data_IF_919136887872
#
_entry.id   IF_919136887872
#
_cell.length_a   1.000
_cell.length_b   1.000
_cell.length_c   1.000
_cell.angle_alpha   90.00
_cell.angle_beta   90.00
_cell.angle_gamma   90.00
#
_symmetry.space_group_name_H-M   'P 1'
#
loop_
_entity.id
_entity.type
_entity.pdbx_description
1 polymer ?
#
# COMPACT_ATOMS: atom_id res chain seq x y z
N UNK A 1 5.97 5.30 -48.15
CA UNK A 1 6.63 4.31 -47.16
C UNK A 1 8.68 4.22 -47.00
N UNK A 2 8.32 5.01 -45.78
CA UNK A 2 9.87 5.18 -45.27
C UNK A 2 9.72 4.67 -43.69
N UNK A 3 10.67 3.93 -43.36
CA UNK A 3 10.14 3.08 -41.96
C UNK A 3 11.07 3.62 -40.72
N UNK A 4 10.69 4.09 -39.73
CA UNK A 4 11.16 4.19 -38.49
C UNK A 4 11.54 3.76 -37.95
N UNK A 5 13.31 4.04 -37.81
CA UNK A 5 13.96 3.33 -37.10
C UNK A 5 14.23 3.66 -35.37
N UNK A 6 13.49 3.17 -34.63
CA UNK A 6 13.55 2.85 -33.33
C UNK A 6 14.87 2.70 -32.44
N UNK A 7 15.64 3.42 -32.15
CA UNK A 7 16.94 3.40 -31.19
C UNK A 7 16.65 2.68 -29.92
N UNK A 8 16.79 1.34 -29.50
CA UNK A 8 16.98 0.62 -28.35
C UNK A 8 18.16 1.13 -27.89
N UNK A 9 18.22 1.87 -26.77
CA UNK A 9 19.30 2.46 -25.84
C UNK A 9 19.35 0.87 -24.64
N UNK A 10 20.11 0.20 -24.49
CA UNK A 10 20.40 -0.63 -23.75
C UNK A 10 21.37 -0.10 -22.44
N UNK A 11 21.01 0.03 -21.66
CA UNK A 11 22.15 0.43 -20.92
C UNK A 11 22.98 -0.53 -20.00
N UNK A 12 23.70 -1.11 -20.17
CA UNK A 12 24.44 -2.27 -19.40
C UNK A 12 24.76 -1.99 -17.96
N UNK A 13 23.78 -2.99 -17.22
CA UNK A 13 24.12 -3.12 -15.84
C UNK A 13 25.16 -4.56 -15.50
N UNK A 14 26.40 -4.26 -15.40
CA UNK A 14 27.27 -5.30 -15.38
C UNK A 14 26.79 -5.78 -13.71
N UNK A 15 26.77 -6.84 -13.09
CA UNK A 15 26.93 -7.25 -11.56
C UNK A 15 27.81 -8.25 -11.93
N UNK A 16 28.80 -8.37 -10.67
CA UNK A 16 29.97 -9.55 -10.82
C UNK A 16 29.09 -11.07 -11.11
N UNK A 17 30.46 -12.01 -11.10
CA UNK A 17 30.16 -12.81 -11.21
C UNK A 17 30.63 -13.61 -10.34
N UNK A 18 29.99 -14.31 -9.30
CA UNK A 18 29.84 -15.63 -8.10
C UNK A 18 30.47 -16.76 -8.75
N UNK A 19 31.80 -17.21 -8.11
CA UNK A 19 31.99 -18.52 -8.36
C UNK A 19 31.78 -19.64 -7.90
N UNK A 20 31.39 -20.31 -8.80
CA UNK A 20 30.84 -21.63 -7.85
C UNK A 20 32.13 -22.15 -6.80
N UNK A 21 32.07 -22.81 -6.08
CA UNK A 21 32.94 -23.59 -5.36
C UNK A 21 32.27 -25.06 -4.81
N UNK A 22 32.53 -26.15 -5.55
CA UNK A 22 32.63 -27.27 -5.37
C UNK A 22 32.74 -27.49 -4.02
N UNK A 23 31.56 -28.55 -3.26
CA UNK A 23 32.07 -29.11 -1.38
C UNK A 23 31.83 -30.67 -1.87
N UNK A 24 32.85 -31.39 -1.91
CA UNK A 24 32.83 -32.88 -1.97
C UNK A 24 32.63 -32.90 -0.70
N UNK A 25 31.84 -33.79 -0.35
CA UNK A 25 31.59 -35.06 0.45
C UNK A 25 31.57 -35.22 2.00
N UNK A 26 30.38 -35.54 2.58
CA UNK A 26 30.48 -36.27 3.65
C UNK A 26 30.50 -35.99 4.83
N UNK A 27 29.22 -36.07 5.67
CA UNK A 27 28.72 -36.43 7.12
C UNK A 27 27.20 -37.11 7.16
N UNK A 28 27.00 -38.12 7.54
CA UNK A 28 25.50 -38.41 7.35
C UNK A 28 24.66 -38.19 8.99
N UNK A 29 24.40 -37.24 9.77
CA UNK A 29 23.69 -37.02 10.20
C UNK A 29 22.31 -36.22 9.51
N UNK A 30 21.46 -36.72 10.58
CA UNK A 30 19.76 -36.81 9.83
C UNK A 30 19.45 -35.08 9.97
N UNK A 31 19.72 -34.47 8.83
CA UNK A 31 18.71 -33.03 8.64
C UNK A 31 17.70 -33.24 8.62
N UNK A 32 16.63 -32.77 9.41
CA UNK A 32 15.35 -32.82 9.28
C UNK A 32 15.25 -31.84 8.25
N UNK A 33 14.46 -32.42 7.07
CA UNK A 33 14.44 -31.13 6.02
C UNK A 33 13.55 -30.20 6.01
N UNK A 34 14.08 -28.88 6.32
CA UNK A 34 13.31 -27.65 6.71
C UNK A 34 12.28 -27.94 5.42
N UNK A 35 11.30 -28.02 4.87
CA UNK A 35 10.45 -27.83 3.44
C UNK A 35 10.28 -26.06 3.14
N UNK A 36 11.20 -26.11 2.07
CA UNK A 36 11.57 -24.46 2.03
C UNK A 36 10.15 -24.28 1.54
N UNK A 37 9.43 -23.23 1.78
CA UNK A 37 8.71 -22.55 1.75
C UNK A 37 8.72 -21.64 0.10
N UNK A 38 7.62 -21.88 -1.00
CA UNK A 38 7.96 -21.46 -1.91
C UNK A 38 7.25 -20.18 -1.60
N UNK A 39 6.14 -19.57 -1.12
CA UNK A 39 5.49 -18.76 -0.87
C UNK A 39 5.10 -18.61 0.88
N UNK A 40 4.54 -16.94 0.91
CA UNK A 40 4.10 -16.70 2.60
C UNK A 40 2.59 -17.53 1.83
N UNK A 41 2.24 -18.46 3.11
CA UNK A 41 0.89 -18.54 3.05
C UNK A 41 -0.60 -17.48 3.50
N UNK A 42 -1.59 -17.96 3.31
CA UNK A 42 -2.49 -17.51 3.69
C UNK A 42 -3.75 -18.33 4.37
N UNK A 43 -4.43 -17.73 5.69
CA UNK A 43 -5.50 -18.62 6.58
C UNK A 43 -6.18 -18.08 6.44
N UNK A 44 -7.90 -18.70 6.15
CA UNK A 44 -8.98 -17.88 6.54
C UNK A 44 -9.15 -18.53 8.01
N UNK A 45 -9.50 -17.88 8.60
CA UNK A 45 -9.94 -18.63 10.35
C UNK A 45 -11.40 -18.64 10.59
N UNK A 46 -12.10 -19.22 10.77
CA UNK A 46 -13.92 -18.94 10.81
C UNK A 46 -13.74 -19.16 11.81
N UNK A 47 -14.66 -17.76 12.96
CA UNK A 47 -15.13 -18.42 14.44
C UNK A 47 -16.36 -17.81 14.43
N UNK A 48 -17.31 -17.61 15.74
CA UNK A 48 -18.33 -17.25 15.73
C UNK A 48 -18.12 -16.74 17.50
N UNK A 49 -19.00 -15.93 17.78
CA UNK A 49 -18.29 -15.13 19.65
C UNK A 49 -18.84 -16.19 20.59
N UNK A 50 -19.72 -16.97 19.83
CA UNK A 50 -20.75 -17.94 20.81
C UNK A 50 -20.21 -19.28 21.11
N UNK A 51 -19.18 -19.99 20.42
CA UNK A 51 -18.86 -21.23 20.01
C UNK A 51 -17.26 -21.22 20.82
N UNK A 52 -17.75 -22.79 22.13
CA UNK A 52 -16.78 -23.41 22.54
C UNK A 52 -15.43 -23.73 22.23
N UNK A 53 -15.22 -23.83 21.08
CA UNK A 53 -14.40 -24.92 21.01
C UNK A 53 -12.90 -23.80 20.37
N UNK A 54 -14.10 -22.59 19.51
CA UNK A 54 -13.00 -21.47 19.15
C UNK A 54 -12.05 -20.15 19.51
N UNK A 55 -12.02 -20.34 20.94
CA UNK A 55 -10.73 -19.76 21.94
C UNK A 55 -9.75 -20.73 22.18
N UNK A 56 -10.13 -22.13 22.27
CA UNK A 56 -8.60 -22.64 21.85
C UNK A 56 -7.88 -23.09 20.34
N UNK A 57 -9.07 -23.04 19.79
CA UNK A 57 -8.28 -22.77 17.98
C UNK A 57 -7.58 -21.94 17.97
N UNK A 58 -8.34 -20.53 18.26
CA UNK A 58 -7.90 -19.30 17.73
C UNK A 58 -6.20 -19.25 18.48
N UNK A 59 -6.33 -19.48 19.42
CA UNK A 59 -5.08 -19.25 20.44
C UNK A 59 -3.89 -20.35 19.71
N UNK A 60 -4.57 -21.70 19.36
CA UNK A 60 -3.64 -22.65 19.28
C UNK A 60 -2.93 -21.44 17.75
N UNK A 61 -3.42 -20.91 16.41
CA UNK A 61 -3.23 -20.70 15.44
C UNK A 61 -2.38 -19.26 15.77
N UNK A 62 -2.74 -18.52 17.06
CA UNK A 62 -1.85 -17.19 17.24
C UNK A 62 -0.42 -17.26 17.73
N UNK A 63 -0.36 -18.85 18.97
CA UNK A 63 1.20 -19.20 19.17
C UNK A 63 1.84 -19.41 18.47
N UNK A 64 0.99 -20.18 16.80
CA UNK A 64 1.78 -20.86 16.01
C UNK A 64 2.40 -19.30 14.87
N UNK A 65 1.70 -18.60 14.92
CA UNK A 65 1.68 -17.32 14.50
C UNK A 65 3.10 -16.31 14.73
N UNK A 66 3.02 -16.17 16.68
CA UNK A 66 3.64 -15.38 16.99
C UNK A 66 5.15 -16.00 17.14
N UNK A 67 5.12 -17.41 17.07
CA UNK A 67 6.38 -18.39 16.92
C UNK A 67 7.59 -17.67 16.34
N UNK A 68 6.90 -17.25 14.87
CA UNK A 68 7.58 -16.96 13.34
C UNK A 68 8.39 -18.13 12.86
N UNK A 69 8.12 -19.45 13.42
CA UNK A 69 8.53 -20.29 12.66
C UNK A 69 7.88 -20.64 10.81
N UNK A 70 7.07 -20.25 10.79
CA UNK A 70 6.68 -20.43 9.79
C UNK A 70 6.12 -19.07 9.14
N UNK A 71 6.03 -19.09 7.45
CA UNK A 71 5.67 -17.54 6.87
C UNK A 71 4.44 -17.66 6.46
N UNK A 72 3.43 -17.32 7.43
CA UNK A 72 2.11 -16.81 6.56
C UNK A 72 1.71 -15.89 7.74
N UNK A 73 0.41 -15.32 7.08
CA UNK A 73 -0.51 -14.47 7.42
C UNK A 73 -1.83 -14.75 8.07
N UNK A 74 -2.59 -14.37 8.54
CA UNK A 74 -4.13 -15.40 8.54
C UNK A 74 -4.54 -13.67 9.29
N UNK A 75 -6.23 -14.71 8.82
CA UNK A 75 -7.43 -13.21 9.27
C UNK A 75 -8.69 -13.70 9.66
N UNK A 76 -8.96 -13.25 10.84
CA UNK A 76 -10.08 -14.37 11.97
C UNK A 76 -11.68 -13.64 10.90
N UNK A 77 -12.21 -14.16 10.18
CA UNK A 77 -13.68 -14.23 10.03
C UNK A 77 -14.43 -14.53 11.22
N UNK A 78 -15.12 -13.29 11.78
CA UNK A 78 -16.00 -13.91 13.32
C UNK A 78 -17.38 -13.66 12.83
N UNK A 79 -17.80 -14.44 11.93
CA UNK A 79 -19.24 -14.50 10.87
C UNK A 79 -20.25 -14.26 11.92
N UNK A 80 -20.77 -14.18 12.89
CA UNK A 80 -21.98 -13.69 13.51
C UNK A 80 -22.30 -12.53 14.34
N UNK A 81 -20.70 -11.34 13.70
CA UNK A 81 -20.83 -10.53 14.17
C UNK A 81 -20.59 -9.39 12.58
N UNK A 82 -19.88 -9.70 11.73
CA UNK A 82 -19.61 -9.37 10.19
C UNK A 82 -20.13 -9.91 9.35
N UNK A 83 -21.78 -9.09 9.13
CA UNK A 83 -21.99 -10.00 7.59
C UNK A 83 -21.37 -9.73 6.25
N UNK A 84 -20.58 -9.13 5.92
CA UNK A 84 -19.19 -9.27 4.55
C UNK A 84 -18.69 -10.84 5.38
N UNK A 85 -17.63 -10.93 6.81
CA UNK A 85 -17.63 -12.04 7.21
C UNK A 85 -18.34 -13.40 6.53
N UNK A 86 -19.35 -13.22 7.05
CA UNK A 86 -20.44 -14.55 6.88
C UNK A 86 -20.88 -14.46 5.24
N UNK A 87 -20.51 -13.59 4.82
CA UNK A 87 -21.15 -14.16 3.32
C UNK A 87 -19.64 -14.57 2.77
N UNK A 88 -18.28 -14.07 3.09
CA UNK A 88 -16.61 -14.95 2.56
C UNK A 88 -17.15 -16.20 3.01
N UNK A 89 -17.71 -16.69 4.19
CA UNK A 89 -17.40 -18.20 5.06
C UNK A 89 -18.37 -19.24 3.92
N UNK A 90 -19.55 -18.51 3.62
CA UNK A 90 -20.39 -19.13 2.66
C UNK A 90 -19.93 -20.00 1.39
N UNK A 91 -18.78 -19.51 0.92
CA UNK A 91 -18.15 -20.17 -0.21
C UNK A 91 -17.41 -21.42 0.16
N UNK A 92 -17.35 -21.75 1.38
CA UNK A 92 -16.75 -23.41 1.95
C UNK A 92 -17.59 -24.37 2.56
N UNK A 93 -18.84 -23.91 1.77
CA UNK A 93 -20.46 -24.52 2.22
C UNK A 93 -19.68 -25.16 3.50
N UNK A 94 -19.66 -24.36 4.42
CA UNK A 94 -18.91 -25.45 5.92
C UNK A 94 -20.07 -24.81 6.93
N UNK A 95 -20.93 -25.92 7.64
CA UNK A 95 -21.16 -25.70 8.77
C UNK A 95 -20.59 -25.92 9.98
N UNK A 96 -19.76 -26.28 9.93
CA UNK A 96 -19.36 -26.35 11.58
C UNK A 96 -18.15 -25.42 11.80
N UNK A 97 -17.56 -25.03 13.03
CA UNK A 97 -16.88 -23.83 13.43
C UNK A 97 -16.16 -24.70 14.89
N UNK A 98 -14.91 -24.14 14.90
CA UNK A 98 -14.31 -23.67 14.55
C UNK A 98 -13.39 -24.21 13.16
N UNK A 99 -13.38 -23.56 12.21
CA UNK A 99 -12.51 -24.55 11.10
C UNK A 99 -11.41 -23.26 10.70
N UNK A 100 -10.39 -23.78 9.83
CA UNK A 100 -9.01 -22.63 8.89
C UNK A 100 -8.62 -23.17 7.55
N UNK A 101 -8.90 -22.56 6.91
CA UNK A 101 -8.58 -22.54 5.48
C UNK A 101 -6.96 -21.92 5.15
N UNK A 102 -6.24 -23.43 5.14
CA UNK A 102 -4.85 -22.81 4.30
C UNK A 102 -4.94 -22.44 2.69
N UNK A 103 -4.13 -21.66 2.13
CA UNK A 103 -4.15 -21.17 0.95
C UNK A 103 -6.09 -21.33 -0.15
N UNK A 104 -6.71 -21.06 0.91
CA UNK A 104 -8.32 -21.09 0.34
C UNK A 104 -8.35 -22.68 -0.06
N UNK A 105 -7.87 -23.76 0.57
CA UNK A 105 -7.92 -24.91 0.61
C UNK A 105 -7.96 -26.29 0.95
N UNK A 106 -6.63 -26.06 1.75
CA UNK A 106 -6.58 -26.70 3.01
C UNK A 106 -6.97 -26.95 4.21
N UNK A 107 -7.77 -27.68 4.95
CA UNK A 107 -8.98 -27.28 6.06
C UNK A 107 -8.12 -28.00 7.03
N UNK A 108 -8.24 -27.34 8.42
CA UNK A 108 -7.77 -27.80 9.58
C UNK A 108 -8.59 -27.85 10.64
N UNK A 109 -9.05 -28.71 11.40
CA UNK A 109 -10.07 -28.51 13.02
C UNK A 109 -9.07 -28.30 14.25
N UNK A 110 -8.71 -26.77 14.21
CA UNK A 110 -8.99 -26.26 16.19
C UNK A 110 -7.48 -27.02 16.13
N UNK A 111 -6.55 -27.37 15.45
CA UNK A 111 -5.84 -28.61 16.34
C UNK A 111 -4.27 -28.06 15.73
N UNK A 112 -3.58 -27.60 16.87
CA UNK A 112 -1.90 -27.16 16.49
C UNK A 112 -0.96 -28.17 14.98
N UNK A 113 -0.99 -29.51 15.55
CA UNK A 113 -0.32 -30.05 14.84
C UNK A 113 -1.12 -30.17 13.07
N UNK A 114 -2.44 -30.51 13.17
CA UNK A 114 -3.12 -29.98 11.94
C UNK A 114 -3.17 -28.75 11.44
N UNK A 115 -2.66 -27.85 12.11
CA UNK A 115 -2.33 -26.57 11.51
C UNK A 115 -0.67 -26.28 11.05
N UNK A 116 0.09 -26.54 11.17
CA UNK A 116 1.74 -27.28 11.15
C UNK A 116 1.58 -27.93 9.50
N UNK A 117 0.97 -29.32 10.02
CA UNK A 117 0.75 -30.24 9.15
C UNK A 117 -0.17 -29.31 7.56
N UNK A 118 -0.82 -28.50 7.71
CA UNK A 118 -1.77 -28.19 6.68
C UNK A 118 -0.74 -26.08 5.96
N UNK A 119 -0.04 -26.12 6.89
CA UNK A 119 1.10 -25.44 6.92
C UNK A 119 1.79 -25.32 5.37
N UNK A 120 2.48 -26.47 5.80
CA UNK A 120 4.10 -27.16 5.32
C UNK A 120 3.14 -27.61 4.06
N UNK A 121 1.87 -28.37 4.05
CA UNK A 121 1.78 -29.16 2.68
C UNK A 121 1.10 -27.47 1.91
N UNK A 122 0.44 -26.78 2.30
CA UNK A 122 0.48 -25.25 1.89
C UNK A 122 1.53 -24.81 0.98
N UNK A 123 2.30 -24.73 2.09
CA UNK A 123 3.65 -23.64 1.61
C UNK A 123 4.78 -24.38 0.70
N UNK A 124 4.49 -25.58 0.38
CA UNK A 124 5.45 -26.44 -0.16
C UNK A 124 5.20 -26.41 -1.54
N UNK A 125 4.00 -26.20 -2.12
CA UNK A 125 2.79 -26.14 -3.05
C UNK A 125 3.76 -25.20 -4.33
N UNK A 126 4.04 -25.89 -5.37
CA UNK A 126 4.33 -24.91 -6.75
C UNK A 126 3.44 -24.29 -7.11
N UNK A 127 3.78 -22.65 -6.84
CA UNK A 127 3.05 -21.15 -7.32
C UNK A 127 3.48 -20.84 -8.36
N UNK A 128 2.43 -20.10 -8.85
CA UNK A 128 3.15 -19.03 -10.06
C UNK A 128 4.14 -18.11 -9.30
N UNK A 129 5.19 -18.08 -9.81
CA UNK A 129 6.24 -16.54 -9.48
C UNK A 129 5.48 -15.10 -9.52
N UNK A 130 4.66 -14.65 -8.67
CA UNK A 130 4.34 -13.58 -8.84
C UNK A 130 4.79 -13.23 -7.26
N UNK A 131 5.45 -11.48 -7.78
CA UNK A 131 6.02 -10.35 -6.27
C UNK A 131 4.96 -9.63 -6.20
N UNK A 132 4.50 -9.48 -4.54
CA UNK A 132 3.18 -8.79 -4.12
C UNK A 132 3.93 -7.42 -3.14
N UNK A 133 3.93 -6.42 -3.60
CA UNK A 133 4.08 -5.24 -2.39
C UNK A 133 3.36 -4.74 -2.09
N UNK A 134 3.30 -4.23 -0.95
CA UNK A 134 1.56 -3.22 -0.42
C UNK A 134 2.37 -2.79 0.68
N UNK A 135 1.67 -1.42 0.00
CA UNK A 135 1.99 0.20 1.51
C UNK A 135 1.01 0.28 1.70
N UNK A 136 0.34 0.50 3.36
CA UNK A 136 -0.46 1.28 4.07
C UNK A 136 -0.29 2.78 4.78
N UNK A 137 -0.74 3.78 4.26
CA UNK A 137 -0.76 5.35 4.85
C UNK A 137 -1.60 5.61 5.54
N UNK A 138 -1.66 5.60 6.86
CA UNK A 138 -2.76 6.40 7.22
C UNK A 138 -3.22 7.72 7.39
N UNK A 139 -4.46 7.79 6.62
CA UNK A 139 -4.90 9.26 6.39
C UNK A 139 -5.39 10.38 7.17
N UNK A 140 -5.67 9.69 8.99
CA UNK A 140 -6.64 9.68 9.85
C UNK A 140 -8.00 10.22 9.72
N UNK A 141 -8.60 10.29 10.63
CA UNK A 141 -10.06 9.65 10.88
C UNK A 141 -10.70 8.79 10.62
N UNK A 142 -10.22 7.12 10.50
CA UNK A 142 -10.17 5.46 10.40
C UNK A 142 -9.83 5.37 8.63
N UNK A 143 -9.41 6.77 8.22
CA UNK A 143 -9.24 6.41 6.76
C UNK A 143 -7.91 5.87 6.34
N UNK A 144 -7.37 4.84 5.32
CA UNK A 144 -6.20 4.03 5.39
C UNK A 144 -6.15 4.14 3.79
N UNK A 145 -5.21 4.58 3.47
CA UNK A 145 -4.48 4.34 1.54
C UNK A 145 -3.84 3.17 1.30
N UNK A 146 -4.31 2.20 0.68
CA UNK A 146 -3.95 0.83 0.05
C UNK A 146 -3.14 0.97 -1.11
N UNK A 147 -1.86 1.05 -1.00
CA UNK A 147 -1.16 1.08 -2.54
C UNK A 147 -0.26 -0.69 -2.82
N UNK A 148 -1.21 -1.36 -3.65
CA UNK A 148 -0.65 -2.40 -4.20
C UNK A 148 -0.02 -2.34 -5.35
N UNK A 149 1.07 -3.25 -5.48
CA UNK A 149 1.95 -3.77 -6.60
C UNK A 149 2.21 -5.12 -6.90
N UNK A 150 1.74 -5.60 -7.94
CA UNK A 150 1.97 -6.88 -8.37
C UNK A 150 3.05 -6.88 -9.46
N UNK A 151 3.29 -7.98 -9.33
CA UNK A 151 4.69 -8.37 -11.12
C UNK A 151 4.37 -9.63 -10.96
N UNK A 152 3.90 -9.70 -12.40
CA UNK A 152 4.32 -11.13 -12.70
C UNK A 152 5.70 -11.50 -13.50
N UNK A 153 5.95 -12.58 -12.66
CA UNK A 153 8.05 -13.03 -12.96
C UNK A 153 7.74 -13.96 -14.46
N UNK A 154 7.10 -14.23 -14.76
CA UNK A 154 6.70 -15.61 -15.93
C UNK A 154 6.49 -15.09 -16.68
N UNK A 155 6.21 -15.67 -17.96
CA UNK A 155 6.50 -15.49 -19.58
C UNK A 155 4.98 -16.38 -19.96
N UNK A 156 3.97 -16.26 -19.40
CA UNK A 156 2.69 -16.29 -19.57
C UNK A 156 1.79 -15.29 -18.40
N UNK A 157 0.54 -15.03 -18.90
CA UNK A 157 -0.26 -14.19 -18.62
C UNK A 157 -0.71 -14.90 -17.36
N UNK A 158 -0.19 -14.04 -16.14
CA UNK A 158 -1.24 -14.23 -14.80
C UNK A 158 -2.61 -14.09 -14.90
N UNK A 159 -3.55 -15.07 -14.39
CA UNK A 159 -4.96 -14.42 -13.92
C UNK A 159 -5.06 -14.82 -12.98
N UNK A 160 -6.07 -13.75 -12.25
CA UNK A 160 -6.70 -14.26 -10.52
C UNK A 160 -6.98 -13.35 -9.92
N UNK A 161 -7.08 -13.20 -8.73
CA UNK A 161 -8.05 -11.79 -7.95
C UNK A 161 -6.56 -11.54 -6.99
N UNK A 162 -6.66 -10.01 -6.78
CA UNK A 162 -6.54 -9.36 -5.36
C UNK A 162 -7.29 -9.06 -4.71
N UNK A 163 -6.58 -9.58 -3.45
CA UNK A 163 -7.70 -8.91 -2.48
C UNK A 163 -6.77 -8.44 -1.60
N UNK A 164 -7.39 -7.48 -0.48
CA UNK A 164 -6.95 -6.21 0.44
C UNK A 164 -7.69 -6.84 1.44
N UNK A 165 -7.56 -7.30 2.63
CA UNK A 165 -7.90 -7.76 3.74
C UNK A 165 -7.77 -6.59 5.26
N UNK A 166 -8.61 -5.65 5.46
CA UNK A 166 -8.51 -4.97 6.34
C UNK A 166 -8.77 -5.38 7.65
N UNK A 167 -7.90 -5.32 8.79
CA UNK A 167 -8.26 -6.28 10.07
C UNK A 167 -7.58 -5.53 11.30
N UNK A 168 -8.38 -5.78 12.44
CA UNK A 168 -8.10 -5.40 13.55
C UNK A 168 -6.86 -6.25 14.41
N UNK A 169 -5.56 -6.19 14.53
CA UNK A 169 -4.35 -7.10 15.17
C UNK A 169 -5.16 -7.43 16.50
N UNK A 170 -5.88 -6.84 17.39
CA UNK A 170 -7.29 -6.81 18.54
C UNK A 170 -8.03 -6.61 17.99
N UNK A 171 -8.53 -7.47 17.71
CA UNK A 171 -10.40 -7.78 17.25
C UNK A 171 -10.97 -7.15 18.54
N UNK A 172 -12.08 -6.23 17.98
CA UNK A 172 -13.21 -5.55 18.71
C UNK A 172 -14.44 -6.53 19.13
N UNK A 173 -14.44 -8.47 18.31
CA UNK A 173 -14.99 -9.08 18.61
C UNK A 173 -14.51 -10.12 19.58
N UNK A 174 -14.89 -10.02 20.47
CA UNK A 174 -14.54 -11.29 22.15
C UNK A 174 -14.84 -12.98 21.55
N UNK A 175 -14.54 -13.57 22.25
CA UNK A 175 -14.92 -14.91 22.11
C UNK A 175 -16.22 -15.33 23.02
N UNK A 176 -16.23 -16.64 23.34
CA UNK A 176 -17.24 -17.11 24.78
C UNK A 176 -16.17 -16.35 25.92
N UNK A 177 -14.92 -16.48 25.87
CA UNK A 177 -14.01 -16.06 27.07
C UNK A 177 -13.86 -15.17 27.45
N UNK A 178 -14.12 -13.84 26.67
CA UNK A 178 -14.19 -12.69 26.80
C UNK A 178 -13.09 -12.36 26.00
N UNK A 179 -12.29 -13.00 25.46
CA UNK A 179 -10.75 -12.88 24.62
C UNK A 179 -10.96 -11.92 23.45
N UNK A 180 -10.31 -11.06 22.74
CA UNK A 180 -10.37 -10.70 21.35
C UNK A 180 -10.07 -11.54 20.46
N UNK A 181 -10.17 -11.75 19.52
CA UNK A 181 -10.06 -12.45 18.24
C UNK A 181 -8.66 -11.87 17.64
N UNK A 182 -7.71 -12.41 17.02
CA UNK A 182 -6.36 -12.08 16.29
C UNK A 182 -6.90 -12.06 14.89
N UNK A 183 -6.30 -10.61 14.66
CA UNK A 183 -6.77 -10.63 12.87
C UNK A 183 -7.74 -10.23 12.65
N UNK A 184 -9.03 -9.65 13.42
CA UNK A 184 -10.62 -9.83 12.95
C UNK A 184 -10.68 -8.93 11.61
N UNK A 185 -11.36 -9.65 10.77
CA UNK A 185 -11.99 -9.14 9.73
C UNK A 185 -12.83 -7.99 10.10
N UNK A 186 -12.70 -6.38 9.34
CA UNK A 186 -13.14 -5.81 9.18
C UNK A 186 -14.03 -5.58 7.96
N UNK A 187 -13.27 -5.56 6.69
CA UNK A 187 -14.06 -5.56 5.37
C UNK A 187 -12.74 -5.54 4.33
N UNK A 188 -12.63 -5.35 3.32
CA UNK A 188 -12.05 -5.27 2.16
C UNK A 188 -11.72 -4.09 1.63
N UNK A 189 -10.59 -3.85 1.58
CA UNK A 189 -9.88 -2.62 0.40
C UNK A 189 -10.24 -2.86 -0.72
N UNK A 190 -9.55 -3.66 -1.50
CA UNK A 190 -9.55 -4.31 -2.57
C UNK A 190 -10.26 -5.50 -2.63
N UNK A 191 -10.77 -6.02 -3.73
CA UNK A 191 -11.42 -6.99 -3.93
C UNK A 191 -11.45 -7.20 -5.48
N UNK A 192 -10.64 -7.78 -6.54
CA UNK A 192 -11.16 -7.12 -7.59
C UNK A 192 -10.61 -8.49 -8.55
N UNK A 193 -11.07 -8.64 -10.11
CA UNK A 193 -9.81 -9.43 -10.85
C UNK A 193 -8.90 -8.92 -11.67
N UNK A 194 -8.05 -9.53 -11.19
CA UNK A 194 -6.38 -9.35 -11.98
C UNK A 194 -6.01 -10.14 -13.32
N UNK A 195 -5.49 -9.48 -14.31
CA UNK A 195 -4.81 -9.89 -15.32
C UNK A 195 -3.48 -8.97 -15.42
N UNK A 196 -2.49 -9.89 -15.36
CA UNK A 196 -1.11 -9.65 -15.82
C UNK A 196 -0.21 -10.00 -16.62
N UNK A 197 -0.11 -9.37 -17.84
CA UNK A 197 0.60 -10.00 -18.66
C UNK A 197 1.93 -10.40 -18.60
N UNK A 198 2.96 -11.34 -19.23
CA UNK A 198 4.48 -11.40 -18.97
C UNK A 198 5.16 -10.48 -18.55
N UNK A 199 5.62 -10.49 -17.41
CA UNK A 199 6.77 -9.83 -16.87
C UNK A 199 6.25 -8.17 -16.94
N UNK A 200 5.54 -8.14 -16.66
CA UNK A 200 4.45 -6.99 -16.22
C UNK A 200 4.16 -6.75 -14.98
N UNK A 201 3.68 -5.67 -14.84
CA UNK A 201 3.26 -5.07 -13.42
C UNK A 201 2.08 -4.29 -13.18
N UNK A 202 1.19 -4.83 -12.18
CA UNK A 202 0.06 -4.07 -12.27
C UNK A 202 -0.10 -3.07 -10.99
N UNK A 203 -0.21 -2.37 -10.49
CA UNK A 203 -0.84 -0.90 -9.80
C UNK A 203 -1.74 -0.65 -9.45
N UNK A 204 -2.60 -0.60 -8.21
CA UNK A 204 -3.73 -0.10 -7.49
C UNK A 204 -3.23 0.77 -6.68
N UNK A 205 -4.06 1.24 -5.84
CA UNK A 205 -4.61 2.74 -4.90
C UNK A 205 -5.57 2.91 -4.45
N UNK A 206 -6.26 3.05 -3.38
CA UNK A 206 -7.32 2.61 -3.13
C UNK A 206 -7.51 3.37 -1.63
N UNK A 207 -8.28 4.56 -1.52
CA UNK A 207 -8.87 4.90 0.13
C UNK A 207 -10.08 4.43 0.64
N UNK A 208 -9.71 3.32 1.91
CA UNK A 208 -10.60 2.74 2.70
C UNK A 208 -10.90 3.88 3.60
N UNK A 209 -12.58 4.01 3.95
CA UNK A 209 -12.76 4.90 5.04
C UNK A 209 -14.03 3.76 5.87
N UNK A 210 -13.28 4.12 7.22
CA UNK A 210 -13.99 3.42 8.17
C UNK A 210 -15.03 4.09 8.58
N UNK A 211 -15.40 5.47 8.47
CA UNK A 211 -16.68 6.30 8.19
C UNK A 211 -17.49 5.99 7.33
N UNK A 212 -17.35 5.12 6.25
CA UNK A 212 -18.39 4.53 5.28
C UNK A 212 -19.03 3.41 5.76
N UNK A 213 -19.95 2.62 4.93
CA UNK A 213 -20.57 1.66 5.47
C UNK A 213 -19.88 0.12 4.60
N UNK A 214 -19.53 -0.42 5.69
CA UNK A 214 -19.14 -1.62 5.11
C UNK A 214 -20.28 -3.03 5.70
N UNK A 215 -21.15 -3.23 4.93
CA UNK A 215 -21.95 -3.68 4.96
C UNK A 215 -22.96 -3.53 5.32
N UNK A 216 -23.53 -3.47 6.85
CA UNK A 216 -24.23 -2.73 7.83
C UNK A 216 -23.75 -2.44 8.99
N UNK A 217 -22.02 -2.04 8.90
CA UNK A 217 -21.39 -1.50 10.03
C UNK A 217 -20.79 -0.40 9.57
N UNK A 218 -20.05 0.80 10.44
CA UNK A 218 -19.12 1.39 10.29
C UNK A 218 -17.88 1.29 11.48
N UNK A 219 -16.61 1.88 11.11
CA UNK A 219 -15.34 1.43 11.80
C UNK A 219 -14.64 2.88 11.87
N UNK A 220 -15.46 3.93 12.36
CA UNK A 220 -15.33 5.35 12.97
C UNK A 220 -13.88 5.56 13.78
N UNK A 221 -14.00 4.45 14.58
CA UNK A 221 -13.06 4.04 15.70
C UNK A 221 -11.76 3.52 15.68
N UNK A 222 -11.37 3.16 14.56
CA UNK A 222 -10.38 2.05 14.54
C UNK A 222 -9.17 2.84 14.51
N UNK A 223 -8.07 2.23 15.09
CA UNK A 223 -6.94 2.92 15.58
C UNK A 223 -5.83 2.44 14.50
N UNK A 224 -4.35 3.05 14.36
CA UNK A 224 -3.81 3.16 13.17
C UNK A 224 -2.83 1.73 13.91
N UNK A 225 -2.76 1.91 15.04
CA UNK A 225 -1.72 1.17 15.98
C UNK A 225 -2.39 -0.70 16.04
N UNK A 226 -3.71 -0.61 16.01
CA UNK A 226 -4.15 -1.29 16.03
C UNK A 226 -4.77 -2.01 14.30
N UNK A 227 -4.28 -1.20 13.43
CA UNK A 227 -4.90 -2.15 11.90
C UNK A 227 -3.61 -2.96 11.32
N UNK A 228 -3.91 -3.74 10.91
CA UNK A 228 -3.21 -4.55 9.67
C UNK A 228 -3.92 -5.08 8.25
N UNK A 229 -3.11 -4.77 6.95
CA UNK A 229 -3.85 -5.11 5.71
C UNK A 229 -3.07 -6.31 5.61
N UNK A 230 -4.09 -7.48 5.23
CA UNK A 230 -2.93 -8.34 4.62
C UNK A 230 -3.65 -8.39 2.97
N UNK A 231 -2.53 -8.59 1.99
CA UNK A 231 -2.90 -8.87 0.70
C UNK A 231 -2.53 -9.96 0.09
N UNK A 232 -3.21 -10.25 -0.87
CA UNK A 232 -3.26 -11.91 -1.14
C UNK A 232 -3.55 -11.84 -3.01
N UNK A 233 -2.67 -12.70 -3.77
CA UNK A 233 -3.31 -12.94 -5.07
C UNK A 233 -3.31 -14.04 -5.04
N UNK A 234 -4.68 -14.79 -5.59
CA UNK A 234 -5.30 -15.74 -5.89
C UNK A 234 -5.16 -15.89 -7.25
N UNK A 235 -5.09 -17.47 -7.49
CA UNK A 235 -5.10 -17.85 -8.87
C UNK A 235 -6.13 -18.59 -9.19
N UNK A 236 -6.54 -17.96 -10.34
CA UNK A 236 -8.23 -17.97 -10.88
C UNK A 236 -8.82 -19.51 -10.44
N UNK A 237 -8.03 -20.35 -11.10
CA UNK A 237 -8.41 -22.16 -11.41
C UNK A 237 -8.95 -22.48 -10.02
N UNK A 238 -9.81 -23.25 -10.17
CA UNK A 238 -10.30 -23.29 -8.72
C UNK A 238 -9.83 -25.01 -9.09
N UNK A 239 -9.53 -25.40 -7.73
CA UNK A 239 -9.91 -26.90 -7.17
C UNK A 239 -11.25 -26.94 -6.31
N UNK A 240 -10.99 -28.83 -6.52
CA UNK A 240 -12.91 -28.80 -5.58
C UNK A 240 -11.33 -29.17 -4.09
N UNK A 241 -11.96 -28.73 -3.14
CA UNK A 241 -12.21 -28.72 -1.72
C UNK A 241 -13.70 -29.70 -0.97
N UNK A 242 -12.73 -30.77 -0.20
CA UNK A 242 -13.47 -31.10 0.54
C UNK A 242 -13.37 -31.13 2.07
N UNK A 243 -14.92 -31.11 2.91
CA UNK A 243 -15.08 -30.55 4.06
C UNK A 243 -14.68 -32.26 4.52
N UNK A 244 -13.93 -31.60 6.15
CA UNK A 244 -13.87 -33.14 6.83
C UNK A 244 -15.28 -34.31 7.04
N UNK A 245 -16.20 -33.76 7.52
CA UNK A 245 -17.25 -34.13 7.72
C UNK A 245 -17.90 -34.79 6.11
N UNK A 246 -19.28 -35.34 6.47
CA UNK A 246 -20.15 -36.15 5.56
C UNK A 246 -21.20 -35.54 5.46
N UNK A 247 -21.87 -34.92 6.37
CA UNK A 247 -23.19 -34.47 6.60
C UNK A 247 -22.84 -32.71 7.35
N UNK A 248 -23.25 -31.94 7.46
CA UNK A 248 -24.72 -31.74 6.18
C UNK A 248 -24.10 -31.25 4.68
N UNK A 249 -24.99 -31.71 3.62
CA UNK A 249 -24.25 -31.36 2.14
C UNK A 249 -24.85 -30.19 1.64
N UNK A 250 -24.20 -29.82 0.68
CA UNK A 250 -22.63 -29.83 -0.16
C UNK A 250 -21.54 -29.86 0.80
N UNK A 251 -20.41 -30.78 0.47
CA UNK A 251 -19.25 -30.99 1.08
C UNK A 251 -18.08 -30.39 0.69
N UNK A 252 -18.14 -30.33 -0.52
CA UNK A 252 -17.62 -29.48 -1.80
C UNK A 252 -17.77 -28.06 -1.68
N UNK A 253 -16.67 -27.40 -2.96
CA UNK A 253 -16.41 -26.31 -2.37
C UNK A 253 -15.04 -25.67 -3.45
N UNK A 254 -15.37 -25.10 -4.03
CA UNK A 254 -14.58 -24.36 -4.93
C UNK A 254 -13.16 -23.54 -4.15
N UNK A 255 -12.32 -24.62 -4.11
CA UNK A 255 -10.65 -23.57 -3.51
C UNK A 255 -10.44 -22.75 -4.50
N UNK A 256 -9.28 -21.37 -4.08
CA UNK A 256 -9.23 -21.47 -5.40
C UNK A 256 -7.55 -20.60 -4.61
N UNK A 257 -6.22 -21.13 -5.05
CA UNK A 257 -4.80 -21.01 -4.14
C UNK A 257 -4.20 -20.03 -4.31
N UNK A 258 -4.18 -19.41 -2.91
CA UNK A 258 -3.17 -18.03 -2.87
C UNK A 258 -1.66 -18.29 -3.67
N UNK A 259 -0.95 -17.28 -4.08
CA UNK A 259 0.58 -17.66 -4.67
C UNK A 259 0.75 -16.49 -4.32
N UNK A 260 0.86 -15.97 -3.73
CA UNK A 260 1.58 -14.68 -2.81
C UNK A 260 0.50 -14.07 -1.87
N UNK A 261 1.00 -13.51 -0.57
CA UNK A 261 0.36 -13.34 0.71
C UNK A 261 1.89 -12.18 1.52
N UNK A 262 1.16 -10.83 1.47
CA UNK A 262 1.86 -9.71 2.09
C UNK A 262 0.90 -9.38 3.68
N UNK A 263 1.51 -8.60 4.52
CA UNK A 263 0.77 -7.78 5.31
C UNK A 263 1.63 -6.85 5.40
N UNK A 264 0.64 -5.64 6.27
CA UNK A 264 1.14 -4.56 5.88
C UNK A 264 0.61 -3.68 6.86
N UNK A 265 1.07 -3.22 7.75
CA UNK A 265 0.55 -2.34 9.20
C UNK A 265 0.29 -0.62 8.55
N UNK A 266 -0.64 0.22 8.72
CA UNK A 266 -0.25 1.56 8.38
C UNK A 266 1.05 2.61 8.98
N UNK A 267 1.56 3.07 8.48
CA UNK A 267 2.48 3.98 8.98
C UNK A 267 1.41 5.62 8.48
N UNK A 268 1.82 6.80 9.53
CA UNK A 268 1.64 7.51 9.19
C UNK A 268 1.84 8.23 7.84
N UNK A 269 1.07 9.03 6.96
CA UNK A 269 1.57 10.17 5.85
C UNK A 269 2.79 10.19 6.26
N UNK A 270 4.05 9.91 5.99
CA UNK A 270 5.62 10.21 6.32
C UNK A 270 5.52 11.57 5.79
N UNK A 271 4.93 12.61 6.27
CA UNK A 271 5.93 14.14 5.34
C UNK A 271 7.06 14.15 4.80
N UNK A 272 7.91 12.93 4.30
CA UNK A 272 8.49 13.08 3.45
C UNK A 272 9.99 14.07 3.22
N UNK A 273 10.78 14.32 4.42
CA UNK A 273 11.82 14.65 4.13
C UNK A 273 12.40 14.19 3.12
N UNK A 274 12.63 14.69 1.95
CA UNK A 274 14.20 14.33 0.77
C UNK A 274 13.56 13.16 0.46
N UNK A 275 12.78 13.19 -0.59
CA UNK A 275 13.47 11.75 -1.79
C UNK A 275 12.85 12.54 -3.06
N UNK A 276 13.55 12.47 -3.96
CA UNK A 276 13.20 12.67 -5.33
C UNK A 276 12.55 11.86 -5.87
N UNK A 277 11.19 11.70 -6.07
CA UNK A 277 10.80 11.12 -7.39
C UNK A 277 9.88 12.28 -8.35
N UNK A 278 10.53 11.28 -9.88
CA UNK A 278 10.00 11.71 -10.92
C UNK A 278 10.45 13.77 -11.09
N UNK A 279 11.77 13.62 -10.58
CA UNK A 279 12.66 14.94 -11.05
C UNK A 279 11.73 16.29 -10.14
N UNK A 280 10.83 16.02 -9.19
CA UNK A 280 10.56 16.73 -8.74
C UNK A 280 11.02 16.76 -6.97
N UNK A 281 11.53 17.84 -6.42
CA UNK A 281 12.27 17.90 -5.32
C UNK A 281 11.57 18.23 -4.22
N UNK A 282 11.07 17.25 -3.35
CA UNK A 282 10.12 17.92 -1.85
C UNK A 282 10.95 18.51 -0.67
N UNK A 283 10.74 19.59 -0.65
CA UNK A 283 11.91 20.16 0.04
C UNK A 283 10.78 21.05 1.49
N UNK A 284 11.31 21.00 2.50
CA UNK A 284 11.09 21.63 3.86
C UNK A 284 10.74 22.80 3.74
N UNK A 285 10.07 24.09 4.26
CA UNK A 285 9.78 25.20 4.79
C UNK A 285 11.00 25.94 5.27
N UNK A 286 11.85 25.61 5.84
CA UNK A 286 13.03 25.48 6.43
C UNK A 286 14.47 25.41 5.32
N UNK A 287 14.38 24.06 5.17
CA UNK A 287 15.38 24.15 3.44
C UNK A 287 14.71 25.35 2.36
N UNK A 288 13.34 25.55 2.07
CA UNK A 288 12.86 26.83 1.28
C UNK A 288 13.69 28.10 2.01
N UNK A 289 13.40 28.10 2.66
CA UNK A 289 14.58 29.79 3.80
C UNK A 289 15.61 29.63 3.71
N UNK A 290 15.97 28.33 3.69
CA UNK A 290 17.90 28.35 3.55
C UNK A 290 18.13 28.39 2.17
N UNK A 291 17.22 27.62 1.22
CA UNK A 291 17.47 28.16 -0.15
C UNK A 291 17.24 29.82 -0.53
N UNK A 292 16.51 29.92 -0.43
CA UNK A 292 16.14 31.88 -0.64
C UNK A 292 17.08 32.59 -0.11
N UNK A 293 18.12 32.19 1.31
CA UNK A 293 19.08 33.14 1.60
C UNK A 293 20.25 33.00 1.02
N UNK A 294 20.19 31.76 0.22
CA UNK A 294 21.55 31.72 -0.89
C UNK A 294 22.00 32.39 -1.50
N UNK A 295 23.07 33.26 -2.29
CA UNK A 295 23.37 33.85 -2.73
C UNK A 295 23.72 33.24 -4.01
N UNK A 296 24.19 32.37 -3.89
CA UNK A 296 24.56 31.59 -5.67
C UNK A 296 23.67 31.19 -6.70
N UNK A 297 22.66 30.79 -6.12
CA UNK A 297 21.40 30.61 -7.11
C UNK A 297 19.81 31.30 -6.86
N UNK A 298 19.13 31.70 -7.26
CA UNK A 298 18.33 32.25 -7.82
C UNK A 298 17.30 31.40 -7.70
N UNK A 299 16.40 30.67 -6.80
CA UNK A 299 15.60 30.02 -7.15
C UNK A 299 14.50 31.09 -7.07
N UNK A 300 12.89 30.29 -7.69
CA UNK A 300 11.93 31.36 -8.16
C UNK A 300 10.78 31.00 -7.23
N UNK A 301 10.00 31.54 -6.32
CA UNK A 301 9.04 31.11 -5.44
C UNK A 301 7.76 31.32 -6.38
N UNK A 302 7.35 30.48 -6.27
CA UNK A 302 5.60 30.69 -7.46
C UNK A 302 4.69 30.09 -6.90
N UNK A 303 3.81 30.85 -6.09
CA UNK A 303 2.47 31.06 -5.91
C UNK A 303 0.99 30.02 -6.60
N UNK A 304 0.73 29.06 -6.58
CA UNK A 304 -0.07 28.42 -7.35
C UNK A 304 -1.34 28.28 -6.48
N UNK A 305 -1.77 29.07 -6.07
CA UNK A 305 -2.90 29.57 -5.09
C UNK A 305 -3.87 30.58 -5.96
N UNK A 306 -5.10 31.12 -5.53
CA UNK A 306 -5.81 31.71 -6.29
C UNK A 306 -5.39 32.99 -5.96
N UNK A 307 -5.80 34.39 -6.93
CA UNK A 307 -5.48 35.76 -6.76
C UNK A 307 -5.80 36.26 -5.23
N UNK A 308 -7.01 36.02 -5.32
CA UNK A 308 -7.52 36.18 -3.92
C UNK A 308 -6.72 35.96 -2.55
N UNK A 309 -6.62 34.12 -2.62
CA UNK A 309 -5.34 33.71 -1.57
C UNK A 309 -3.82 35.25 -1.02
N UNK A 310 -3.23 34.53 -2.87
CA UNK A 310 -2.11 35.83 -2.92
C UNK A 310 -2.36 37.18 -2.40
N UNK A 311 -3.48 37.96 -2.86
CA UNK A 311 -3.24 39.19 -2.24
C UNK A 311 -3.54 38.83 -0.89
N UNK A 312 -4.73 38.34 0.07
CA UNK A 312 -4.83 38.17 0.95
C UNK A 312 -3.42 37.85 1.83
N UNK A 313 -2.65 37.30 1.64
CA UNK A 313 -1.38 37.19 2.43
C UNK A 313 -0.35 35.59 1.47
N UNK A 314 0.72 36.21 1.41
CA UNK A 314 1.60 35.12 1.16
C UNK A 314 2.93 35.08 1.78
N UNK A 315 4.09 34.26 1.25
CA UNK A 315 5.31 34.57 1.96
C UNK A 315 5.88 35.81 2.00
N UNK A 316 7.01 36.14 2.69
CA UNK A 316 7.95 37.11 2.25
C UNK A 316 9.58 36.48 2.36
N UNK A 317 9.84 36.51 0.96
CA UNK A 317 11.38 36.23 0.58
C UNK A 317 12.46 37.14 1.69
N UNK A 318 13.64 36.57 1.68
CA UNK A 318 14.76 37.27 2.06
C UNK A 318 14.98 38.87 0.93
N UNK A 319 14.96 38.48 -0.36
CA UNK A 319 15.51 39.22 -1.20
C UNK A 319 14.55 40.74 -1.21
N UNK A 320 15.29 41.52 -1.12
CA UNK A 320 14.71 42.93 -1.15
C UNK A 320 13.52 43.59 -2.21
N UNK A 321 13.51 42.90 -3.39
CA UNK A 321 12.92 43.23 -4.65
C UNK A 321 11.85 42.19 -5.04
N UNK A 322 12.35 40.71 -4.20
CA UNK A 322 11.24 39.60 -5.25
C UNK A 322 10.12 39.11 -5.03
N UNK A 323 9.16 38.90 -5.51
CA UNK A 323 8.00 38.68 -4.98
C UNK A 323 7.70 36.83 -5.57
N UNK A 324 7.01 36.39 -4.68
CA UNK A 324 6.87 35.07 -5.74
C UNK A 324 5.77 35.52 -6.63
N UNK A 325 5.98 34.32 -7.82
CA UNK A 325 5.44 34.06 -8.84
C UNK A 325 4.28 34.03 -8.74
N UNK A 326 2.86 34.81 -8.54
CA UNK A 326 1.51 34.14 -8.69
C UNK A 326 1.56 33.34 -10.19
N UNK A 327 0.77 31.82 -10.38
CA UNK A 327 0.56 31.16 -11.41
C UNK A 327 -0.50 29.98 -10.65
N UNK A 328 -1.92 30.36 -10.62
CA UNK A 328 -2.68 29.72 -9.85
C UNK A 328 -2.94 28.27 -10.53
N UNK A 329 -2.79 27.33 -10.24
CA UNK A 329 -3.35 25.69 -10.63
C UNK A 329 -4.26 25.89 -11.68
N UNK A 330 -5.04 26.65 -11.77
CA UNK A 330 -6.23 26.54 -12.64
C UNK A 330 -5.72 27.41 -14.14
N UNK A 331 -4.96 28.47 -13.97
CA UNK A 331 -4.31 28.82 -15.11
C UNK A 331 -3.52 28.00 -16.20
N UNK A 332 -2.02 27.17 -15.19
CA UNK A 332 -1.49 26.18 -15.21
C UNK A 332 -2.02 25.03 -15.87
N UNK A 333 -2.98 24.51 -15.90
CA UNK A 333 -3.66 23.76 -16.52
C UNK A 333 -3.92 23.71 -17.79
N UNK A 334 -4.04 25.20 -18.40
CA UNK A 334 -4.50 25.68 -19.39
C UNK A 334 -3.22 25.35 -20.38
N UNK A 335 -3.16 24.42 -21.67
CA UNK A 335 -1.95 24.38 -22.26
C UNK A 335 -1.72 25.44 -23.01
N UNK A 336 -2.08 26.37 -23.20
CA UNK A 336 -1.50 27.53 -23.71
C UNK A 336 -0.71 28.62 -22.42
N UNK A 337 -1.27 28.55 -21.05
CA UNK A 337 -0.10 28.74 -20.14
C UNK A 337 1.01 27.92 -19.67
N UNK A 338 0.46 26.78 -19.53
CA UNK A 338 1.44 25.49 -19.89
C UNK A 338 2.88 25.92 -20.49
N UNK A 339 2.55 26.37 -21.67
CA UNK A 339 3.75 26.50 -22.15
C UNK A 339 4.12 27.22 -22.30
N UNK A 340 3.75 28.90 -21.90
CA UNK A 340 4.35 29.74 -21.72
C UNK A 340 5.00 29.78 -20.50
N UNK A 341 4.38 29.33 -19.69
CA UNK A 341 5.14 28.77 -18.34
C UNK A 341 6.28 27.94 -18.21
N UNK A 342 6.91 27.18 -19.02
CA UNK A 342 7.76 26.01 -19.16
C UNK A 342 9.23 27.21 -20.03
N UNK A 343 8.31 28.11 -21.32
CA UNK A 343 9.13 28.24 -21.82
C UNK A 343 9.94 29.44 -21.22
N UNK A 344 9.13 30.66 -20.23
CA UNK A 344 9.80 31.57 -19.52
C UNK A 344 10.85 31.21 -18.42
N UNK A 345 10.11 29.94 -17.71
CA UNK A 345 11.22 29.38 -16.84
C UNK A 345 12.11 27.99 -17.36
N UNK A 346 11.89 27.89 -18.58
CA UNK A 346 13.30 27.22 -18.76
C UNK A 346 14.56 27.24 -18.25
N UNK A 347 15.37 26.26 -17.79
CA UNK A 347 16.69 26.22 -17.44
C UNK A 347 16.84 26.35 -15.62
N UNK A 348 15.45 27.48 -15.38
CA UNK A 348 16.04 27.89 -14.00
C UNK A 348 14.90 26.65 -12.71
N UNK A 349 15.62 27.02 -11.36
CA UNK A 349 14.93 26.60 -10.73
C UNK A 349 13.38 26.92 -9.65
N UNK A 350 12.30 26.25 -9.72
CA UNK A 350 11.12 27.12 -9.16
C UNK A 350 11.22 26.58 -7.90
N UNK A 351 10.05 27.41 -6.88
CA UNK A 351 9.96 26.73 -5.61
C UNK A 351 8.31 26.55 -5.59
N UNK A 352 7.42 25.48 -5.98
CA UNK A 352 6.15 25.29 -5.97
C UNK A 352 5.47 25.44 -4.58
N UNK A 353 4.44 26.39 -4.27
CA UNK A 353 4.16 26.25 -2.65
C UNK A 353 2.80 26.64 -3.05
N UNK A 354 1.40 25.96 -2.31
CA UNK A 354 0.34 26.56 -1.99
C UNK A 354 -0.20 26.75 -0.30
N UNK A 355 -1.45 26.48 -0.44
CA UNK A 355 -1.81 26.70 1.06
C UNK A 355 -1.47 25.45 1.65
N UNK A 356 -1.47 24.27 1.33
CA UNK A 356 -0.86 23.08 2.28
C UNK A 356 -0.30 21.90 1.56
N UNK A 357 0.58 22.62 0.56
CA UNK A 357 1.22 21.38 -0.24
C UNK A 357 0.41 20.69 -1.65
N UNK A 358 -0.66 20.33 -1.52
CA UNK A 358 -1.76 19.41 -2.37
C UNK A 358 -1.67 20.49 -3.62
N UNK A 359 -1.75 21.47 -3.82
CA UNK A 359 -2.17 22.30 -5.24
C UNK A 359 -0.57 22.61 -5.75
N UNK A 360 0.42 22.61 -4.88
CA UNK A 360 1.89 22.87 -5.52
C UNK A 360 2.16 21.57 -5.77
N UNK A 361 2.44 20.38 -5.71
CA UNK A 361 2.13 18.80 -5.59
C UNK A 361 1.84 18.85 -7.11
N UNK A 362 0.32 19.10 -7.31
CA UNK A 362 -0.14 19.15 -8.89
C UNK A 362 0.30 19.71 -9.79
N UNK A 363 0.88 20.94 -9.37
CA UNK A 363 1.58 22.38 -10.42
C UNK A 363 3.13 21.59 -11.15
N UNK A 364 3.73 20.87 -9.76
CA UNK A 364 5.39 19.83 -10.35
C UNK A 364 4.93 19.17 -10.62
N UNK A 365 3.98 17.95 -10.79
CA UNK A 365 3.18 17.06 -11.71
C UNK A 365 3.08 17.41 -13.05
N UNK A 366 2.50 18.57 -13.56
CA UNK A 366 2.08 18.83 -14.86
C UNK A 366 3.19 19.59 -15.34
N UNK A 367 3.97 20.01 -14.58
CA UNK A 367 5.55 20.79 -15.12
C UNK A 367 5.89 19.90 -15.67
N UNK A 368 6.87 18.71 -14.65
CA UNK A 368 7.43 17.56 -14.91
C UNK A 368 7.08 16.82 -16.03
N UNK A 369 5.62 16.26 -16.37
CA UNK A 369 4.91 15.99 -17.38
C UNK A 369 4.70 16.13 -18.73
N UNK A 370 4.94 17.75 -18.49
CA UNK A 370 5.32 18.68 -19.97
C UNK A 370 6.46 18.60 -20.59
N UNK A 371 7.73 18.20 -19.75
CA UNK A 371 9.35 17.86 -19.70
C UNK A 371 9.36 19.32 -19.62
N UNK A 372 9.58 19.79 -18.29
CA UNK A 372 10.06 21.40 -17.84
C UNK A 372 11.02 21.07 -17.95
N UNK A 373 12.20 21.90 -18.67
CA UNK A 373 13.24 21.67 -18.62
C UNK A 373 14.28 22.49 -17.51
N UNK A 374 14.23 22.09 -16.40
CA UNK A 374 14.86 23.25 -15.20
C UNK A 374 14.51 22.07 -13.37
N UNK A 375 14.47 22.88 -12.25
CA UNK A 375 14.66 22.02 -10.85
C UNK A 375 13.26 22.73 -10.29
N UNK A 376 12.49 21.39 -10.37
CA UNK A 376 11.31 21.82 -9.41
C UNK A 376 11.16 21.31 -8.05
N UNK A 377 10.83 22.65 -6.93
CA UNK A 377 11.37 22.34 -5.74
C UNK A 377 9.67 22.52 -5.63
N UNK A 378 8.89 21.25 -4.39
CA UNK A 378 7.61 21.45 -4.00
C UNK A 378 8.07 21.56 -2.69
N UNK A 379 7.51 22.78 -1.70
CA UNK A 379 7.23 23.45 -0.53
C UNK A 379 6.33 22.46 -0.13
N UNK A 380 6.88 21.53 1.08
CA UNK A 380 5.69 20.85 1.41
C UNK A 380 4.83 21.58 2.51
N UNK A 381 3.96 21.06 3.37
CA UNK A 381 3.09 22.06 3.90
C UNK A 381 2.50 23.24 3.59
N UNK A 382 2.77 24.21 2.81
CA UNK A 382 2.46 25.32 1.97
C UNK A 382 2.64 26.45 3.22
N UNK A 383 1.68 27.11 2.68
CA UNK A 383 2.19 28.75 3.24
C UNK A 383 1.45 28.46 4.79
N UNK A 384 0.65 27.31 4.93
CA UNK A 384 0.13 26.47 6.53
C UNK A 384 1.61 26.56 7.43
N UNK A 385 2.76 25.33 7.03
CA UNK A 385 3.73 25.02 7.65
C UNK A 385 4.75 26.40 7.60
N UNK A 386 4.85 27.35 6.98
CA UNK A 386 5.58 28.91 6.45
C UNK A 386 5.12 29.42 7.63
N UNK A 387 3.98 29.39 8.20
CA UNK A 387 3.62 30.55 9.09
C UNK A 387 3.64 29.13 10.36
N UNK A 388 3.13 28.03 10.84
CA UNK A 388 4.00 27.49 12.27
C UNK A 388 5.52 27.31 12.73
N UNK A 389 6.02 27.34 11.23
CA UNK A 389 7.63 27.55 11.41
C UNK A 389 8.13 29.44 11.43
N UNK A 390 7.22 29.90 12.07
CA UNK A 390 7.45 31.26 12.26
C UNK A 390 7.87 32.71 11.34
N UNK A 391 8.15 32.06 9.95
CA UNK A 391 8.47 33.00 8.96
C UNK A 391 8.00 33.75 8.06
N UNK A 392 8.44 34.96 7.73
CA UNK A 392 7.34 36.23 7.83
C UNK A 392 6.68 35.84 6.14
N UNK A 393 5.28 36.64 6.41
CA UNK A 393 4.58 37.12 5.27
C UNK A 393 4.01 38.41 4.82
N UNK A 394 3.45 38.80 3.69
CA UNK A 394 3.02 39.91 3.41
C UNK A 394 1.81 39.53 2.64
N UNK A 395 1.14 41.15 2.69
CA UNK A 395 -0.29 41.64 2.26
C UNK A 395 -0.52 42.36 1.29
N UNK A 396 -0.88 42.13 0.05
CA UNK A 396 -1.57 43.21 -0.80
C UNK A 396 -0.31 43.41 -2.00
N UNK A 397 -0.49 44.55 -3.00
CA UNK A 397 -0.11 44.13 -4.01
C UNK A 397 1.44 45.46 -4.01
N UNK A 398 1.43 45.94 -2.98
CA UNK A 398 2.80 47.19 -2.93
C UNK A 398 3.52 47.04 -2.54
N UNK A 399 4.86 47.21 -3.41
CA UNK A 399 6.33 47.43 -2.67
C UNK A 399 6.60 48.18 -1.30
N UNK A 400 6.11 48.25 -0.37
CA UNK A 400 6.80 49.09 0.74
C UNK A 400 5.41 50.42 0.51
N UNK A 401 4.77 50.64 1.94
CA UNK A 401 4.74 51.77 2.13
C UNK A 401 5.86 52.42 2.58
N UNK A 402 6.38 53.67 2.53
CA UNK A 402 7.11 54.22 3.17
C UNK A 402 7.60 54.15 4.23
#
# INVERSE_FOLDING_TARGET
MRGLLILFVVSLICFPSIAETTITGGDASRATTVNEFTHTVFVEFAGVTWCPHCPSASERLYEIYTSGEYPFYYVSFVRDKNPVASERMKRYFDWYIPMAYFDGGFIAEGNKNRYEVALEESGSRVVHNIELKSNVTWLGDARIRVDVMIRNLENKVYIGWLTSYVTEKVSRWMDVEGLPFHFGFLDYALNEPLIIPPSSMYVTSVIWDGGELHGNQTFEDIAMDNIMVISTVTHWRPHIGKNPWDEPKPLRYLAFYVDETMATQPVEELVEKKTSYQGIINVTVDEVWELLESTDTMEIPVDVRTRGEYIGERIKTPHLYDRPRLYPLQLLQKNLYLKLFINWYSGKEIILYCRSGNRSYRAAKLLFENNFNGVIYNMVGGIKAWKAAGYPTTKGLKPFAC
#
